data_IF_918288070227
#
_entry.id   IF_918288070227
#
_cell.length_a   1.000
_cell.length_b   1.000
_cell.length_c   1.000
_cell.angle_alpha   90.00
_cell.angle_beta   90.00
_cell.angle_gamma   90.00
#
_symmetry.space_group_name_H-M   'P 1'
#
loop_
_entity.id
_entity.type
_entity.pdbx_description
1 polymer ?
#
# COMPACT_ATOMS: atom_id res chain seq x y z
N UNK A 1 4.79 -6.98 20.78
CA UNK A 1 3.84 -6.08 20.05
C UNK A 1 2.83 -6.27 21.03
N UNK A 2 2.09 -4.67 21.08
CA UNK A 2 1.11 -4.36 21.84
C UNK A 2 0.25 -4.23 20.67
N UNK A 3 -0.96 -4.30 20.79
CA UNK A 3 -1.96 -4.33 19.89
C UNK A 3 -2.08 -2.87 19.20
N UNK A 4 -2.27 -2.25 19.80
CA UNK A 4 -1.84 -0.37 19.11
C UNK A 4 -0.50 -0.69 18.11
N UNK A 5 0.72 -1.09 18.38
CA UNK A 5 1.51 -1.06 17.97
C UNK A 5 1.92 -1.76 16.15
N UNK A 6 0.45 -3.01 16.50
CA UNK A 6 0.33 -3.83 15.09
C UNK A 6 -0.38 -2.91 14.47
N UNK A 7 -1.44 -2.36 14.94
CA UNK A 7 -2.30 -1.61 13.70
C UNK A 7 -1.94 -0.56 13.42
N UNK A 8 -1.03 0.49 14.26
CA UNK A 8 -0.22 1.22 13.73
C UNK A 8 0.83 1.05 12.23
N UNK A 9 1.67 -0.07 12.07
CA UNK A 9 2.12 -0.60 11.01
C UNK A 9 1.22 -0.70 9.79
N UNK A 10 0.44 -1.14 9.78
CA UNK A 10 -0.67 -1.26 8.74
C UNK A 10 -1.20 0.36 8.39
N UNK A 11 -1.40 1.37 8.92
CA UNK A 11 -2.14 2.68 9.24
C UNK A 11 -0.52 2.80 8.39
N UNK A 12 0.50 3.33 9.31
CA UNK A 12 1.82 3.61 8.11
C UNK A 12 2.28 3.47 7.37
N UNK A 13 1.99 1.96 6.74
CA UNK A 13 2.60 1.18 5.78
C UNK A 13 1.65 1.89 4.73
N UNK A 14 0.12 1.52 5.08
CA UNK A 14 -0.72 2.31 4.49
C UNK A 14 -0.66 3.64 3.83
N UNK A 15 -0.61 4.60 5.08
CA UNK A 15 -0.80 5.79 4.61
C UNK A 15 0.84 6.56 3.88
N UNK A 16 2.19 5.53 3.73
CA UNK A 16 3.00 6.21 2.95
C UNK A 16 3.10 5.42 1.31
N UNK A 17 2.41 4.02 1.23
CA UNK A 17 2.50 4.00 0.30
C UNK A 17 0.74 4.84 -0.84
N UNK A 18 -0.01 5.09 0.21
CA UNK A 18 -0.54 6.55 -0.18
C UNK A 18 -0.58 7.76 -0.55
N UNK A 19 0.18 7.98 0.16
CA UNK A 19 0.87 9.31 -0.19
C UNK A 19 1.84 9.24 -1.74
N UNK A 20 2.99 8.54 -1.67
CA UNK A 20 3.53 8.28 -2.53
C UNK A 20 2.70 7.90 -3.86
N UNK A 21 1.77 7.19 -4.41
CA UNK A 21 1.00 7.12 -5.13
C UNK A 21 0.37 8.18 -5.90
N UNK A 22 -0.29 9.18 -4.89
CA UNK A 22 -0.82 10.39 -4.93
C UNK A 22 0.24 11.45 -5.50
N UNK A 23 1.49 11.16 -4.69
CA UNK A 23 2.70 12.09 -5.63
C UNK A 23 2.79 11.76 -6.83
N UNK A 24 3.09 11.08 -6.77
CA UNK A 24 3.64 10.18 -8.49
C UNK A 24 2.50 10.50 -9.30
N UNK A 25 1.19 9.81 -9.20
CA UNK A 25 -0.14 10.45 -9.80
C UNK A 25 0.08 12.11 -10.19
N UNK A 26 -0.57 12.59 -9.07
CA UNK A 26 -0.29 14.42 -8.98
C UNK A 26 1.01 15.40 -9.90
N UNK A 27 2.07 14.33 -9.98
CA UNK A 27 3.21 15.15 -10.21
C UNK A 27 3.39 15.02 -11.60
N UNK A 28 2.56 13.86 -11.97
CA UNK A 28 2.62 13.26 -13.45
C UNK A 28 1.13 14.44 -14.31
N UNK A 29 0.43 14.74 -13.48
CA UNK A 29 -0.69 15.47 -14.09
C UNK A 29 -0.24 16.66 -14.36
N UNK A 30 0.28 17.30 -12.84
CA UNK A 30 0.72 18.54 -13.58
C UNK A 30 1.59 18.94 -14.04
N UNK A 31 2.74 17.89 -14.17
CA UNK A 31 3.91 18.28 -15.05
C UNK A 31 3.86 17.79 -15.99
N UNK A 32 3.07 16.62 -16.53
CA UNK A 32 3.33 15.92 -17.49
C UNK A 32 4.75 15.10 -17.99
N UNK A 33 5.74 15.46 -16.70
CA UNK A 33 7.03 14.52 -16.89
C UNK A 33 6.88 13.27 -16.67
N UNK A 34 7.31 12.21 -17.64
CA UNK A 34 7.06 10.80 -17.70
C UNK A 34 7.93 10.39 -16.63
N UNK A 35 8.95 10.36 -15.70
CA UNK A 35 9.17 10.14 -14.60
C UNK A 35 8.63 10.10 -13.47
N UNK A 36 7.88 10.58 -13.24
CA UNK A 36 6.64 10.62 -12.51
C UNK A 36 5.66 9.39 -12.77
N UNK A 37 5.59 9.02 -14.07
CA UNK A 37 4.63 7.81 -14.10
C UNK A 37 5.48 6.70 -14.03
N UNK A 38 6.70 6.62 -14.41
CA UNK A 38 7.24 5.96 -14.05
C UNK A 38 7.81 5.01 -12.69
N UNK A 39 8.55 5.85 -11.79
CA UNK A 39 8.15 6.04 -10.42
C UNK A 39 6.69 5.38 -10.09
N UNK A 40 5.41 6.28 -10.34
CA UNK A 40 4.25 5.78 -10.15
C UNK A 40 4.32 3.98 -10.63
N UNK A 41 4.81 3.34 -11.68
CA UNK A 41 4.60 1.72 -12.34
C UNK A 41 5.69 1.18 -11.12
N UNK A 42 6.68 1.62 -10.80
CA UNK A 42 7.62 1.29 -10.15
C UNK A 42 7.03 0.98 -8.55
N UNK A 43 6.46 2.03 -8.12
CA UNK A 43 5.65 2.21 -6.80
C UNK A 43 4.63 1.10 -6.52
N UNK A 44 3.98 1.14 -7.76
CA UNK A 44 3.04 0.02 -7.96
C UNK A 44 3.44 -1.87 -7.97
N UNK A 45 4.36 -2.01 -8.37
CA UNK A 45 5.29 -3.41 -8.13
C UNK A 45 5.71 -3.41 -7.00
N UNK A 46 6.66 -2.90 -6.67
CA UNK A 46 7.01 -2.67 -4.85
C UNK A 46 6.56 -2.46 -4.47
N UNK A 47 5.68 -1.73 -4.39
CA UNK A 47 4.84 -1.00 -2.95
C UNK A 47 4.10 -2.67 -2.97
N UNK A 48 3.19 -2.93 -4.03
CA UNK A 48 2.61 -4.37 -3.90
C UNK A 48 2.94 -5.58 -3.42
N UNK A 49 4.44 -5.40 -3.48
CA UNK A 49 5.31 -6.77 -2.67
C UNK A 49 5.57 -6.31 -1.23
N UNK A 50 5.65 -5.24 -1.00
CA UNK A 50 6.21 -4.46 0.32
C UNK A 50 4.44 -4.89 1.18
N UNK A 51 3.36 -4.45 0.80
CA UNK A 51 2.18 -4.63 1.47
C UNK A 51 1.83 -6.04 1.50
N UNK A 52 2.29 -7.11 0.83
CA UNK A 52 1.76 -8.46 0.82
C UNK A 52 2.64 -8.85 1.64
N UNK A 53 4.08 -8.55 1.75
CA UNK A 53 4.92 -9.32 2.72
C UNK A 53 4.74 -8.79 3.86
N UNK A 54 4.47 -7.35 4.57
CA UNK A 54 3.90 -6.95 5.53
C UNK A 54 2.60 -7.76 6.09
N UNK A 55 1.48 -8.19 5.26
CA UNK A 55 0.24 -8.57 5.32
C UNK A 55 0.87 -10.34 6.10
N UNK A 56 1.59 -10.86 5.57
CA UNK A 56 2.10 -12.33 5.20
C UNK A 56 2.88 -12.06 7.04
N UNK A 57 3.58 -11.51 6.75
CA UNK A 57 4.07 -11.25 8.36
C UNK A 57 3.21 -11.02 9.57
N UNK A 58 2.11 -10.22 8.89
CA UNK A 58 1.34 -9.85 10.48
C UNK A 58 0.33 -10.77 10.66
N UNK A 59 0.04 -11.62 9.77
CA UNK A 59 -1.26 -12.77 9.10
C UNK A 59 0.48 -14.10 10.20
N UNK A 60 1.48 -14.55 9.95
CA UNK A 60 2.05 -15.52 10.49
C UNK A 60 2.21 -15.16 11.84
N UNK A 61 2.94 -13.95 12.03
CA UNK A 61 2.29 -13.60 13.97
C UNK A 61 1.42 -13.68 14.47
N UNK A 62 0.29 -13.24 14.20
CA UNK A 62 -1.29 -13.48 14.49
C UNK A 62 -1.29 -15.16 14.28
N UNK A 63 -0.86 -16.08 14.05
CA UNK A 63 -1.12 -17.27 14.18
C UNK A 63 -0.17 -17.78 15.06
N UNK A 64 0.76 -17.52 15.02
CA UNK A 64 1.67 -17.84 16.30
C UNK A 64 1.07 -17.45 17.36
N UNK A 65 0.78 -16.09 17.58
CA UNK A 65 0.29 -15.39 18.72
C UNK A 65 -1.23 -15.46 18.52
N UNK A 66 -2.40 -16.63 18.64
CA UNK A 66 -3.78 -16.72 18.71
C UNK A 66 -4.78 -15.51 19.37
N UNK A 67 -3.79 -14.86 20.48
CA UNK A 67 -4.17 -13.92 21.15
C UNK A 67 -4.43 -12.28 20.82
N UNK A 68 -4.01 -12.45 19.43
CA UNK A 68 -3.41 -11.18 18.48
C UNK A 68 -3.92 -11.32 17.67
N UNK A 69 -4.42 -12.29 16.51
CA UNK A 69 -5.09 -12.85 16.08
C UNK A 69 -5.93 -12.05 14.89
N UNK A 70 -6.70 -11.42 15.96
CA UNK A 70 -7.68 -10.72 15.32
C UNK A 70 -7.20 -9.17 15.14
N UNK A 71 -6.43 -8.71 15.69
CA UNK A 71 -5.69 -7.33 15.68
C UNK A 71 -4.90 -7.19 14.27
N UNK A 72 -3.59 -8.50 14.40
CA UNK A 72 -3.42 -8.89 13.07
C UNK A 72 -4.25 -8.76 11.35
N UNK A 73 -5.10 -9.70 11.87
CA UNK A 73 -6.26 -9.44 10.73
C UNK A 73 -6.70 -7.63 10.72
N UNK A 74 -7.07 -7.51 11.36
CA UNK A 74 -7.53 -5.63 11.32
C UNK A 74 -6.35 -5.08 10.63
N UNK A 75 -5.09 -5.22 10.76
CA UNK A 75 -3.96 -4.47 10.80
C UNK A 75 -3.60 -4.97 9.04
N UNK A 76 -3.64 -6.07 8.86
CA UNK A 76 -3.64 -6.75 7.43
C UNK A 76 -4.35 -6.24 6.51
N UNK A 77 -6.04 -5.97 7.30
CA UNK A 77 -7.35 -5.47 5.65
C UNK A 77 -6.81 -3.57 6.07
N UNK A 78 -6.53 -3.14 6.53
CA UNK A 78 -5.86 -2.12 6.28
C UNK A 78 -4.83 -1.89 4.90
N UNK A 79 -4.19 -2.36 4.96
CA UNK A 79 -3.13 -2.84 4.34
C UNK A 79 -3.74 -3.31 2.95
N UNK A 80 -4.96 -4.07 2.76
CA UNK A 80 -5.51 -4.56 1.73
C UNK A 80 -6.11 -3.42 0.90
N UNK A 81 -6.70 -2.76 1.82
CA UNK A 81 -6.99 -1.28 0.74
C UNK A 81 -6.01 -0.26 -0.03
N UNK A 82 -4.72 -0.63 -0.39
CA UNK A 82 -3.72 -0.41 -1.10
C UNK A 82 -3.97 -1.08 -2.61
N UNK A 83 -4.18 -2.39 -2.24
CA UNK A 83 -5.05 -2.99 -3.37
C UNK A 83 -5.74 -2.30 -4.52
N UNK A 84 -6.83 -2.19 -4.13
CA UNK A 84 -7.92 -1.36 -4.84
C UNK A 84 -7.56 0.10 -5.15
N UNK A 85 -6.69 0.57 -4.10
CA UNK A 85 -6.20 2.11 -4.81
C UNK A 85 -5.55 2.36 -5.94
N UNK A 86 -4.14 1.16 -6.20
CA UNK A 86 -3.32 0.77 -6.69
C UNK A 86 -3.92 0.50 -8.55
N UNK A 87 -4.98 -0.49 -7.99
CA UNK A 87 -5.91 -0.68 -9.00
C UNK A 87 -6.48 0.69 -10.19
N UNK A 88 -7.07 1.63 -9.31
CA UNK A 88 -7.54 3.06 -9.87
C UNK A 88 -6.26 3.89 -10.08
N UNK A 89 -5.10 3.93 -9.15
CA UNK A 89 -4.25 4.69 -9.86
C UNK A 89 -3.76 4.36 -11.07
N UNK A 90 -3.27 2.65 -11.67
CA UNK A 90 -3.44 2.15 -13.21
C UNK A 90 -4.18 2.38 -13.94
N UNK A 91 -5.47 2.74 -13.55
CA UNK A 91 -6.02 2.64 -14.34
C UNK A 91 -6.51 3.99 -15.00
N UNK A 92 -6.10 5.32 -13.71
CA UNK A 92 -6.20 6.78 -14.08
C UNK A 92 -4.74 6.24 -14.95
N UNK A 93 -4.15 6.37 -14.33
CA UNK A 93 -2.57 6.39 -15.33
C UNK A 93 -2.37 5.81 -17.27
N UNK A 94 -2.90 4.58 -17.20
CA UNK A 94 -3.56 4.58 -19.02
C UNK A 94 -4.60 4.95 -19.33
N UNK A 95 -5.75 5.87 -18.82
CA UNK A 95 -6.32 6.59 -19.67
C UNK A 95 -6.14 8.05 -19.51
N UNK A 96 -4.75 8.45 -19.22
CA UNK A 96 -3.65 9.67 -19.35
C UNK A 96 -3.09 9.87 -20.00
N UNK A 97 -2.16 8.52 -20.19
CA UNK A 97 -0.90 8.37 -21.25
C UNK A 97 -2.21 7.41 -22.60
N UNK A 98 -3.04 7.37 -22.84
CA UNK A 98 -3.43 7.15 -24.17
C UNK A 98 -4.26 8.03 -24.96
#
# INVERSE_FOLDING_TARGET
MEKNSIINIGKTVFAFSFLLGNFCLFGYLFTKNEEYAFAGLILLFFGSILNLGVIAGLLIYGFLHKNKLETCIKSSMILLINIPVAIVYAVIGLNIIN
#
